data_IF_556895234303
#
_entry.id   IF_556895234303
#
_cell.length_a   1.000
_cell.length_b   1.000
_cell.length_c   1.000
_cell.angle_alpha   90.00
_cell.angle_beta   90.00
_cell.angle_gamma   90.00
#
_symmetry.space_group_name_H-M   'P 1'
#
loop_
_entity.id
_entity.type
_entity.pdbx_description
1 polymer ?
#
# COMPACT_ATOMS: atom_id res chain seq x y z
N UNK A 1 14.72 2.14 7.44
CA UNK A 1 13.65 1.23 8.57
C UNK A 1 12.40 1.14 7.55
N UNK A 2 11.15 1.78 7.53
CA UNK A 2 10.06 1.42 6.76
C UNK A 2 10.13 0.09 5.97
N UNK A 3 11.48 0.11 4.96
CA UNK A 3 11.14 -0.50 3.69
C UNK A 3 11.76 -1.64 4.53
N UNK A 4 12.17 -2.49 5.11
CA UNK A 4 13.18 -3.20 6.12
C UNK A 4 11.62 -4.14 6.63
N UNK A 5 10.81 -3.39 7.09
CA UNK A 5 9.20 -3.78 8.09
C UNK A 5 8.44 -4.16 6.87
N UNK A 6 8.55 -3.45 5.82
CA UNK A 6 7.33 -4.39 4.76
C UNK A 6 8.04 -5.73 3.94
N UNK A 7 9.31 -5.82 4.15
CA UNK A 7 10.06 -7.13 3.57
C UNK A 7 9.74 -7.79 4.34
N UNK A 8 9.84 -7.70 5.79
CA UNK A 8 9.61 -8.95 6.92
C UNK A 8 8.32 -9.22 7.06
N UNK A 9 7.16 -8.15 6.75
CA UNK A 9 6.16 -8.68 6.62
C UNK A 9 5.08 -9.81 5.10
N UNK A 10 6.27 -9.50 4.35
CA UNK A 10 5.79 -9.77 3.20
C UNK A 10 6.12 -11.31 3.04
N UNK A 11 7.51 -11.58 3.55
CA UNK A 11 8.00 -12.90 3.64
C UNK A 11 7.09 -13.60 5.14
N UNK A 12 6.67 -13.19 6.19
CA UNK A 12 5.76 -13.79 7.09
C UNK A 12 4.34 -14.24 6.37
N UNK A 13 4.04 -13.40 5.56
CA UNK A 13 3.13 -13.57 4.79
C UNK A 13 2.69 -13.83 3.52
N UNK A 14 3.41 -14.44 3.06
CA UNK A 14 4.37 -15.44 1.49
C UNK A 14 2.86 -16.01 0.97
N UNK A 15 1.83 -16.04 1.46
CA UNK A 15 0.85 -16.90 1.35
C UNK A 15 -0.36 -15.64 0.85
N UNK A 16 -0.36 -14.70 1.35
CA UNK A 16 -1.18 -13.50 1.41
C UNK A 16 -1.60 -13.34 0.02
N UNK A 17 -2.91 -13.22 -0.75
CA UNK A 17 -3.32 -13.48 -1.99
C UNK A 17 -3.38 -11.80 -2.64
N UNK A 18 -3.29 -10.74 -1.38
CA UNK A 18 -3.24 -9.41 -1.78
C UNK A 18 -3.14 -8.61 -0.56
N UNK A 19 -2.32 -7.57 -0.88
CA UNK A 19 -2.18 -6.11 0.16
C UNK A 19 -2.98 -5.11 0.28
N UNK A 20 -3.97 -4.96 1.24
CA UNK A 20 -4.41 -3.51 1.24
C UNK A 20 -4.32 -2.27 2.11
N UNK A 21 -4.12 -1.17 1.75
CA UNK A 21 -3.97 -0.03 2.90
C UNK A 21 -4.77 1.01 2.48
N UNK A 22 -4.81 1.91 3.93
CA UNK A 22 -4.92 3.64 3.02
C UNK A 22 -4.20 4.50 3.80
N UNK A 23 -4.06 5.58 3.07
CA UNK A 23 -2.95 6.62 3.87
C UNK A 23 -3.91 7.71 3.28
N UNK A 24 -2.87 8.97 3.79
CA UNK A 24 -3.36 10.38 3.50
C UNK A 24 -3.01 11.12 2.43
N UNK A 25 -3.28 11.11 1.29
CA UNK A 25 -3.02 11.71 -0.12
C UNK A 25 -2.29 12.90 -0.16
N UNK A 26 -1.99 13.50 0.94
CA UNK A 26 -1.35 14.97 0.62
C UNK A 26 0.51 14.32 2.00
N UNK A 27 0.16 13.73 2.21
CA UNK A 27 1.50 12.52 2.45
C UNK A 27 2.03 12.11 1.73
N UNK A 28 2.90 13.02 0.60
CA UNK A 28 3.14 12.59 -0.65
C UNK A 28 4.73 11.56 -0.34
N UNK A 29 5.47 11.94 0.46
CA UNK A 29 6.41 10.60 1.44
C UNK A 29 5.94 9.29 1.34
N UNK A 30 4.36 8.83 1.88
CA UNK A 30 4.28 7.91 2.13
C UNK A 30 3.00 7.43 1.05
N UNK A 31 3.03 8.13 0.31
CA UNK A 31 2.18 7.46 -0.91
C UNK A 31 3.49 7.06 -1.97
N UNK A 32 4.77 7.97 -2.15
CA UNK A 32 5.82 7.66 -2.79
C UNK A 32 6.78 6.04 -2.22
N UNK A 33 6.41 5.83 -1.24
CA UNK A 33 6.70 4.70 -0.08
C UNK A 33 6.01 3.97 -0.64
N UNK A 34 5.22 3.72 -0.72
CA UNK A 34 4.26 2.29 -1.21
C UNK A 34 4.11 1.74 -2.83
N UNK A 35 3.98 3.30 -3.31
CA UNK A 35 4.36 2.75 -4.87
C UNK A 35 5.60 2.21 -4.90
N UNK A 36 6.87 2.60 -4.67
CA UNK A 36 7.78 1.87 -4.48
C UNK A 36 7.83 0.52 -4.36
N UNK A 37 6.96 0.00 -3.09
CA UNK A 37 6.76 -0.88 -2.65
C UNK A 37 5.88 -1.87 -3.82
N UNK A 38 5.64 -1.36 -4.91
CA UNK A 38 4.53 -1.92 -5.62
C UNK A 38 3.45 -2.08 -5.24
N UNK A 39 2.69 -0.90 -4.64
CA UNK A 39 0.95 -0.90 -4.13
C UNK A 39 0.60 -0.10 -5.41
N UNK A 40 -0.31 -0.01 -6.08
CA UNK A 40 -1.11 1.07 -6.76
C UNK A 40 -2.16 1.55 -6.56
N UNK A 41 -2.32 2.73 -6.63
CA UNK A 41 -3.58 3.48 -5.93
C UNK A 41 -4.69 2.57 -6.62
N UNK A 42 -5.75 2.63 -5.52
CA UNK A 42 -7.01 2.46 -5.93
C UNK A 42 -8.11 3.77 -6.32
N UNK A 43 -8.81 3.83 -6.76
CA UNK A 43 -9.87 4.41 -7.42
C UNK A 43 -11.06 4.99 -6.02
N UNK A 44 -10.17 4.91 -4.82
CA UNK A 44 -10.98 5.06 -3.59
C UNK A 44 -10.86 5.99 -3.17
N UNK A 45 -11.53 7.35 -2.50
CA UNK A 45 -10.49 8.35 -2.05
C UNK A 45 -11.71 8.84 -1.06
N UNK A 46 -11.85 9.19 -0.07
CA UNK A 46 -12.41 10.03 0.87
C UNK A 46 -11.83 10.80 1.64
N UNK A 47 -12.90 12.49 1.02
CA UNK A 47 -12.33 13.72 1.54
C UNK A 47 -12.67 13.74 3.21
N UNK A 48 -12.42 14.09 3.78
CA UNK A 48 -12.22 14.17 5.31
C UNK A 48 -12.38 15.33 5.53
N UNK A 49 -11.07 16.47 5.20
CA UNK A 49 -11.77 17.77 5.33
C UNK A 49 -10.63 18.66 4.21
N UNK A 50 -10.70 19.79 4.61
CA UNK A 50 -9.79 20.52 3.49
C UNK A 50 -7.89 20.47 3.27
N UNK A 51 -7.45 19.32 4.63
CA UNK A 51 -6.00 19.10 4.57
C UNK A 51 -5.83 17.52 4.67
N UNK A 52 -6.98 16.79 4.53
CA UNK A 52 -6.93 15.49 4.47
C UNK A 52 -8.29 14.71 3.71
N UNK A 53 -7.06 14.12 2.27
CA UNK A 53 -8.00 13.42 1.51
C UNK A 53 -7.51 11.49 2.10
N UNK A 54 -8.11 10.75 2.48
CA UNK A 54 -7.71 8.98 2.93
C UNK A 54 -7.94 8.57 1.46
N UNK A 55 -6.75 8.12 0.81
CA UNK A 55 -6.87 7.51 -0.24
C UNK A 55 -6.36 5.71 -0.21
N UNK A 56 -6.73 5.13 -0.66
CA UNK A 56 -6.72 3.44 -1.12
C UNK A 56 -5.59 2.72 -2.28
N UNK A 57 -5.00 2.20 -1.53
CA UNK A 57 -3.89 1.39 -2.10
C UNK A 57 -3.78 -0.16 -2.32
N UNK A 58 -3.43 -1.18 -3.09
CA UNK A 58 -3.46 -2.62 -3.50
C UNK A 58 -2.35 -3.06 -3.62
N UNK A 59 -1.72 -3.96 -2.94
CA UNK A 59 -0.79 -4.78 -4.41
C UNK A 59 -0.90 -6.62 -4.30
N UNK A 60 -1.24 -6.80 -5.25
CA UNK A 60 -1.78 -7.99 -5.70
C UNK A 60 -0.46 -8.47 -5.45
N UNK A 61 -0.47 -10.03 -4.51
CA UNK A 61 0.80 -11.33 -4.47
C UNK A 61 0.16 -11.93 -5.77
N UNK A 62 1.68 -12.07 -6.34
CA UNK A 62 1.60 -13.00 -7.37
C UNK A 62 1.28 -14.65 -7.04
N UNK A 63 0.34 -15.43 -7.20
CA UNK A 63 0.66 -17.22 -6.81
C UNK A 63 1.48 -17.69 -8.04
N UNK A 64 2.93 -17.92 -7.58
CA UNK A 64 3.49 -19.06 -8.32
C UNK A 64 2.54 -19.90 -8.57
N UNK A 65 1.89 -20.20 -9.50
CA UNK A 65 1.35 -21.78 -9.85
C UNK A 65 2.71 -22.36 -10.78
N UNK A 66 3.15 -23.38 -10.11
CA UNK A 66 3.65 -24.26 -11.04
C UNK A 66 3.71 -26.19 -10.18
#
# INVERSE_FOLDING_TARGET
MGTTVMEMLFDMYADADKWSLATIAQDKRNCHFYEKMGFVYTWESTVINERMTIIGYEKRCRRWNT
#
